data_IF_765028888474
#
_entry.id   IF_765028888474
#
_cell.length_a   1.000
_cell.length_b   1.000
_cell.length_c   1.000
_cell.angle_alpha   90.00
_cell.angle_beta   90.00
_cell.angle_gamma   90.00
#
_symmetry.space_group_name_H-M   'P 1'
#
loop_
_entity.id
_entity.type
_entity.pdbx_description
1 polymer ?
#
# COMPACT_ATOMS: atom_id res chain seq x y z
N UNK A 1 -0.51 -28.48 21.39
CA UNK A 1 -1.67 -29.07 20.64
C UNK A 1 -1.36 -29.48 19.53
N UNK A 2 -1.68 -29.96 19.29
CA UNK A 2 -1.06 -30.54 17.39
C UNK A 2 -2.20 -29.57 16.74
N UNK A 3 -2.23 -28.58 15.81
CA UNK A 3 -2.35 -27.77 14.66
C UNK A 3 -3.23 -28.95 13.90
N UNK A 4 -4.23 -28.34 13.31
CA UNK A 4 -5.55 -29.13 12.41
C UNK A 4 -5.09 -28.85 11.37
N UNK A 5 -5.56 -29.69 10.20
CA UNK A 5 -5.97 -29.45 9.00
C UNK A 5 -7.05 -28.18 8.64
N UNK A 6 -8.06 -28.41 9.66
CA UNK A 6 -8.92 -27.03 9.01
C UNK A 6 -8.51 -25.99 9.18
N UNK A 7 -7.97 -25.64 10.56
CA UNK A 7 -7.23 -24.68 10.92
C UNK A 7 -5.90 -24.15 10.42
N UNK A 8 -4.93 -25.00 9.37
CA UNK A 8 -4.21 -25.00 8.01
C UNK A 8 -5.44 -24.33 7.16
N UNK A 9 -6.16 -24.76 6.83
CA UNK A 9 -7.05 -24.32 5.64
C UNK A 9 -8.02 -23.15 6.13
N UNK A 10 -8.65 -22.88 7.20
CA UNK A 10 -9.11 -21.63 7.35
C UNK A 10 -7.57 -20.38 7.55
N UNK A 11 -7.13 -20.42 7.66
CA UNK A 11 -5.35 -19.25 8.24
C UNK A 11 -5.20 -19.24 6.22
N UNK A 12 -5.06 -20.16 5.83
CA UNK A 12 -4.58 -20.17 3.81
C UNK A 12 -5.95 -19.16 3.29
N UNK A 13 -7.39 -19.59 3.80
CA UNK A 13 -8.24 -18.72 3.26
C UNK A 13 -8.31 -17.18 3.59
N UNK A 14 -7.97 -17.01 5.06
CA UNK A 14 -7.95 -15.61 5.66
C UNK A 14 -6.53 -14.93 5.06
N UNK A 15 -5.49 -15.64 4.87
CA UNK A 15 -4.05 -14.93 4.61
C UNK A 15 -3.57 -15.24 3.24
N UNK A 16 -4.12 -15.97 2.45
CA UNK A 16 -3.64 -16.05 1.26
C UNK A 16 -2.71 -16.75 0.98
N UNK A 17 -1.44 -16.70 1.88
CA UNK A 17 -0.38 -17.88 2.17
C UNK A 17 -0.28 -19.10 2.05
N UNK A 18 0.90 -19.82 1.41
CA UNK A 18 1.03 -21.22 0.95
C UNK A 18 0.85 -21.84 2.32
N UNK A 19 0.20 -23.35 1.77
CA UNK A 19 -0.29 -23.96 2.81
C UNK A 19 0.74 -24.21 4.21
N UNK A 20 1.81 -24.98 3.99
CA UNK A 20 3.32 -25.18 4.18
C UNK A 20 3.68 -23.80 5.42
N UNK A 21 3.45 -22.76 4.77
CA UNK A 21 3.86 -21.55 5.80
C UNK A 21 2.98 -21.09 6.40
N UNK A 22 1.23 -21.21 6.39
CA UNK A 22 0.11 -21.44 7.35
C UNK A 22 0.49 -22.48 7.86
N UNK A 23 0.35 -24.11 8.07
CA UNK A 23 0.83 -24.36 8.94
C UNK A 23 2.25 -24.29 9.65
N UNK A 24 3.38 -23.84 9.53
CA UNK A 24 4.54 -23.26 10.34
C UNK A 24 3.94 -22.33 10.66
N UNK A 25 3.17 -21.07 10.64
CA UNK A 25 2.69 -20.07 11.07
C UNK A 25 1.81 -20.46 12.34
N UNK A 26 1.16 -21.72 12.74
CA UNK A 26 0.39 -22.20 13.71
C UNK A 26 1.17 -23.12 14.36
N UNK A 27 2.00 -23.82 13.90
CA UNK A 27 2.86 -24.57 14.93
C UNK A 27 3.51 -23.40 16.03
N UNK A 28 4.17 -22.38 15.17
CA UNK A 28 4.59 -21.36 16.41
C UNK A 28 3.86 -20.52 16.92
N UNK A 29 2.87 -20.27 16.79
CA UNK A 29 1.38 -19.70 17.44
C UNK A 29 0.70 -20.18 18.28
N UNK A 30 1.22 -22.27 18.46
CA UNK A 30 0.76 -22.87 19.13
C UNK A 30 -0.96 -23.28 19.12
N UNK A 31 -1.62 -23.02 17.44
CA UNK A 31 -2.51 -23.55 17.07
C UNK A 31 -3.06 -21.96 17.44
N UNK A 32 -3.13 -20.99 17.77
CA UNK A 32 -3.44 -19.52 17.99
C UNK A 32 -3.82 -18.64 16.45
N UNK A 33 -5.16 -18.25 16.44
CA UNK A 33 -5.25 -18.09 14.72
C UNK A 33 -4.53 -16.51 14.42
N UNK A 34 -5.34 -15.69 15.57
CA UNK A 34 -4.94 -14.49 15.09
C UNK A 34 -3.15 -13.88 15.37
N UNK A 35 -2.65 -15.14 15.93
CA UNK A 35 -0.78 -14.93 16.25
C UNK A 35 -0.72 -15.61 14.81
N UNK A 36 -0.66 -16.59 14.38
CA UNK A 36 -0.52 -17.31 13.11
C UNK A 36 -0.70 -16.22 11.82
N UNK A 37 -1.67 -15.53 12.44
CA UNK A 37 -1.80 -14.12 11.02
C UNK A 37 -0.73 -13.12 10.99
N UNK A 38 -0.81 -12.99 12.61
CA UNK A 38 0.56 -11.80 12.75
C UNK A 38 1.90 -12.49 12.21
N UNK A 39 2.07 -13.15 13.06
CA UNK A 39 3.53 -14.42 12.08
C UNK A 39 3.46 -13.98 10.69
N UNK A 40 2.50 -14.44 9.86
CA UNK A 40 2.22 -14.54 8.41
C UNK A 40 2.72 -13.41 8.11
N UNK A 41 2.19 -12.23 8.31
CA UNK A 41 2.35 -10.31 8.33
C UNK A 41 3.92 -10.56 8.46
N UNK A 42 4.09 -10.30 9.35
CA UNK A 42 5.66 -10.29 9.61
C UNK A 42 6.88 -11.35 8.88
N UNK A 43 6.42 -12.34 8.06
CA UNK A 43 7.60 -13.04 7.22
C UNK A 43 6.71 -12.43 6.04
N UNK A 44 5.85 -11.86 5.18
CA UNK A 44 5.40 -11.60 4.57
C UNK A 44 6.14 -10.54 3.68
N UNK A 45 5.96 -9.62 4.79
CA UNK A 45 7.16 -7.81 5.04
C UNK A 45 8.32 -8.80 4.76
N UNK A 46 9.11 -9.13 5.42
CA UNK A 46 10.14 -10.16 5.58
C UNK A 46 10.61 -10.41 4.09
N UNK A 47 10.23 -11.11 3.54
CA UNK A 47 10.24 -11.87 2.31
C UNK A 47 10.38 -10.57 1.29
N UNK A 48 9.28 -9.73 1.18
CA UNK A 48 9.09 -8.57 0.29
C UNK A 48 10.61 -7.32 0.53
N UNK A 49 10.38 -7.06 1.65
CA UNK A 49 11.89 -6.50 1.80
C UNK A 49 13.20 -7.10 1.43
N UNK A 50 13.61 -8.58 1.35
CA UNK A 50 14.65 -9.28 0.86
C UNK A 50 14.51 -9.37 -0.70
N UNK A 51 13.22 -9.57 -1.34
CA UNK A 51 13.24 -8.86 -2.82
C UNK A 51 13.24 -7.52 -3.42
N UNK A 52 12.94 -6.19 -2.42
CA UNK A 52 13.13 -5.34 -3.26
C UNK A 52 13.74 -4.77 -3.77
N UNK A 53 15.05 -5.66 -4.20
CA UNK A 53 15.69 -5.00 -4.84
C UNK A 53 15.97 -5.36 -7.05
N UNK A 54 15.33 -6.84 -6.45
CA UNK A 54 15.30 -7.22 -7.63
C UNK A 54 14.38 -6.42 -8.61
N UNK A 55 14.91 -6.50 -10.21
CA UNK A 55 14.46 -5.69 -11.06
C UNK A 55 12.79 -6.46 -11.80
N UNK A 56 12.03 -5.45 -11.39
CA UNK A 56 10.45 -6.09 -12.24
C UNK A 56 10.20 -5.31 -13.67
N UNK A 57 10.72 -6.03 -14.40
CA UNK A 57 10.81 -6.01 -15.69
C UNK A 57 9.24 -5.77 -16.72
N UNK A 58 8.60 -7.01 -16.21
CA UNK A 58 7.28 -7.22 -16.39
C UNK A 58 5.88 -6.79 -15.44
N UNK A 59 4.80 -7.11 -16.01
CA UNK A 59 3.68 -6.69 -15.03
C UNK A 59 2.44 -5.92 -15.83
N UNK A 60 1.29 -5.65 -15.66
CA UNK A 60 0.27 -4.91 -16.29
C UNK A 60 -0.24 -3.60 -15.61
N UNK A 61 -1.08 -3.54 -16.76
CA UNK A 61 -1.86 -1.91 -16.46
C UNK A 61 -2.77 -2.13 -15.87
N UNK A 62 -3.36 -2.08 -14.81
CA UNK A 62 -4.56 -1.82 -14.06
C UNK A 62 -5.40 -1.03 -14.34
N UNK A 63 -6.60 -1.17 -14.11
CA UNK A 63 -7.54 0.12 -14.26
C UNK A 63 -8.86 0.27 -13.33
N UNK A 64 -9.47 1.01 -12.85
CA UNK A 64 -10.71 1.40 -12.75
C UNK A 64 -11.59 2.31 -13.02
N UNK A 65 -12.53 2.29 -13.42
CA UNK A 65 -13.56 3.74 -13.54
C UNK A 65 -14.15 3.27 -12.64
N UNK A 66 -14.58 4.29 -11.85
CA UNK A 66 -15.96 4.46 -11.24
C UNK A 66 -17.33 4.46 -11.55
N UNK A 67 -18.26 4.22 -10.91
CA UNK A 67 -19.83 3.99 -11.34
C UNK A 67 -19.88 5.76 -11.51
N UNK A 68 -20.81 5.58 -13.19
CA UNK A 68 -20.90 6.84 -13.17
C UNK A 68 -20.30 7.70 -13.98
N UNK A 69 -18.82 7.26 -14.63
CA UNK A 69 -17.66 7.25 -15.27
C UNK A 69 -16.77 8.79 -14.78
N UNK A 70 -17.03 8.96 -13.57
CA UNK A 70 -16.50 10.41 -13.49
C UNK A 70 -15.28 10.15 -12.39
N UNK A 71 -14.57 9.33 -12.43
CA UNK A 71 -13.26 9.09 -11.92
C UNK A 71 -12.46 7.74 -12.62
N UNK A 72 -11.30 7.55 -13.27
CA UNK A 72 -10.69 7.12 -13.79
C UNK A 72 -9.28 7.24 -13.31
N UNK A 73 -8.84 5.71 -12.83
CA UNK A 73 -7.85 5.40 -12.04
C UNK A 73 -6.79 4.05 -13.97
N UNK A 74 -5.56 4.42 -13.72
CA UNK A 74 -4.62 3.35 -14.68
C UNK A 74 -3.68 3.38 -13.53
N UNK A 75 -2.97 2.39 -13.38
CA UNK A 75 -2.06 1.80 -12.67
C UNK A 75 -1.31 1.00 -12.65
N UNK A 76 0.33 1.20 -12.71
CA UNK A 76 1.32 -0.17 -13.70
C UNK A 76 1.75 -0.64 -12.24
N UNK A 77 1.33 -2.25 -12.36
CA UNK A 77 1.84 -2.85 -11.34
C UNK A 77 2.93 -4.07 -11.80
N UNK A 78 4.04 -3.72 -11.27
CA UNK A 78 5.17 -4.53 -12.03
C UNK A 78 5.27 -6.70 -11.09
N UNK A 79 6.17 -7.11 -11.90
CA UNK A 79 6.84 -8.47 -11.21
C UNK A 79 8.04 -8.67 -11.97
N UNK A 80 8.34 -9.70 -11.72
CA UNK A 80 9.58 -10.15 -12.42
C UNK A 80 9.58 -11.05 -13.40
N UNK A 81 8.25 -12.04 -13.94
CA UNK A 81 8.08 -12.33 -15.03
C UNK A 81 6.65 -12.30 -15.41
N UNK A 82 6.24 -13.17 -16.93
CA UNK A 82 5.40 -12.93 -17.65
C UNK A 82 4.34 -13.54 -16.86
N UNK A 83 5.02 -14.69 -16.62
CA UNK A 83 3.79 -15.96 -15.64
C UNK A 83 3.09 -15.14 -14.85
N UNK A 84 3.62 -14.34 -13.96
CA UNK A 84 3.10 -13.87 -12.54
C UNK A 84 2.42 -12.62 -13.23
N UNK A 85 2.66 -12.27 -14.09
CA UNK A 85 1.83 -11.21 -14.79
C UNK A 85 0.65 -11.49 -15.16
N UNK A 86 0.53 -12.67 -15.67
CA UNK A 86 -0.95 -13.27 -16.35
C UNK A 86 -1.41 -13.97 -15.54
N UNK A 87 -0.75 -14.23 -14.05
CA UNK A 87 -1.85 -14.40 -13.26
C UNK A 87 -2.96 -13.69 -12.87
N UNK A 88 -4.15 -14.86 -12.86
CA UNK A 88 -5.59 -13.84 -12.77
C UNK A 88 -5.46 -13.38 -11.14
N UNK A 89 -5.02 -13.65 -10.34
CA UNK A 89 -4.59 -13.16 -8.64
C UNK A 89 -3.62 -11.69 -9.01
N UNK A 90 -2.90 -11.76 -9.39
CA UNK A 90 -2.12 -10.46 -10.03
C UNK A 90 -2.73 -9.43 -10.81
N UNK A 91 -3.26 -10.14 -11.73
CA UNK A 91 -4.33 -8.94 -12.36
C UNK A 91 -5.83 -8.02 -11.35
N UNK A 92 -6.16 -8.99 -10.43
CA UNK A 92 -6.63 -9.13 -9.08
C UNK A 92 -6.05 -7.83 -8.66
N UNK A 93 -4.76 -7.80 -7.93
CA UNK A 93 -4.41 -7.51 -7.26
C UNK A 93 -4.52 -5.85 -7.69
N UNK A 94 -3.56 -5.89 -9.17
CA UNK A 94 -3.92 -4.80 -10.26
C UNK A 94 -5.12 -3.78 -9.58
N UNK A 95 -6.01 -4.67 -10.25
CA UNK A 95 -7.45 -4.08 -10.85
C UNK A 95 -7.62 -3.24 -8.77
N UNK A 96 -7.87 -4.10 -7.82
CA UNK A 96 -8.00 -4.23 -6.37
C UNK A 96 -7.14 -2.29 -5.93
N UNK A 97 -5.69 -2.64 -6.55
CA UNK A 97 -5.16 -1.21 -6.03
C UNK A 97 -5.71 0.33 -7.12
N UNK A 98 -6.12 -0.06 -8.07
CA UNK A 98 -6.78 0.84 -9.16
C UNK A 98 -7.62 1.85 -8.54
N UNK A 99 -8.76 0.70 -7.78
CA UNK A 99 -9.50 0.69 -7.02
C UNK A 99 -9.53 1.79 -5.74
N UNK A 100 -8.38 0.94 -5.14
CA UNK A 100 -7.72 1.95 -3.49
C UNK A 100 -7.55 3.19 -3.91
N UNK A 101 -6.54 3.19 -5.85
CA UNK A 101 -6.49 4.49 -5.92
C UNK A 101 -7.42 5.97 -6.10
N UNK A 102 -8.45 5.44 -6.73
CA UNK A 102 -10.11 5.98 -7.09
C UNK A 102 -10.16 6.39 -5.99
N UNK A 103 -10.54 5.71 -4.47
CA UNK A 103 -11.37 5.51 -3.32
C UNK A 103 -10.47 6.64 -2.54
N UNK A 104 -8.86 6.73 -2.46
CA UNK A 104 -8.01 7.18 -1.03
C UNK A 104 -7.14 8.22 -2.05
N UNK A 105 -7.25 8.54 -3.28
CA UNK A 105 -6.63 9.48 -3.99
C UNK A 105 -5.09 9.96 -3.31
N UNK A 106 -4.19 9.10 -2.85
CA UNK A 106 -3.17 8.61 -2.50
C UNK A 106 -2.24 10.18 -3.74
N UNK A 107 -1.49 10.68 -2.80
CA UNK A 107 -0.54 11.75 -3.38
C UNK A 107 1.04 10.95 -3.70
N UNK A 108 1.59 9.93 -3.09
CA UNK A 108 2.09 9.21 -3.15
C UNK A 108 2.22 7.60 -3.18
N UNK A 109 3.58 7.32 -3.44
CA UNK A 109 3.13 5.71 -4.05
C UNK A 109 3.59 5.33 -2.05
N UNK A 110 4.89 5.99 -2.17
CA UNK A 110 5.21 5.12 -0.32
C UNK A 110 5.81 6.51 0.02
N UNK A 111 6.14 6.19 1.20
CA UNK A 111 6.29 7.22 2.34
C UNK A 111 8.06 8.18 1.57
N UNK A 112 8.71 6.93 1.03
CA UNK A 112 10.26 7.68 0.47
C UNK A 112 10.40 8.18 -0.47
N UNK A 113 8.73 8.72 -1.18
CA UNK A 113 8.16 9.44 -2.68
C UNK A 113 8.37 10.84 -1.81
N UNK A 114 7.74 10.85 -0.29
CA UNK A 114 7.35 12.28 -0.39
C UNK A 114 8.64 13.05 -0.08
N UNK A 115 9.07 14.02 -1.36
CA UNK A 115 10.35 15.36 -0.61
C UNK A 115 10.69 15.86 0.32
N UNK A 116 11.81 16.10 1.23
CA UNK A 116 12.16 16.47 1.95
C UNK A 116 11.54 18.01 1.74
N UNK A 117 10.95 18.98 0.77
CA UNK A 117 10.66 20.22 0.92
C UNK A 117 8.66 19.83 1.37
N UNK A 118 8.50 19.06 0.83
CA UNK A 118 6.63 18.58 1.15
C UNK A 118 6.78 18.22 2.85
N UNK A 119 7.57 17.08 2.82
CA UNK A 119 7.46 16.80 4.78
C UNK A 119 8.34 17.94 5.45
N UNK A 120 9.15 19.18 5.17
CA UNK A 120 9.58 19.84 5.98
C UNK A 120 7.82 20.80 5.83
N UNK A 121 7.45 21.39 5.28
CA UNK A 121 6.22 22.21 5.00
C UNK A 121 5.22 21.47 5.58
N UNK A 122 5.07 20.07 5.49
CA UNK A 122 4.41 19.66 6.14
C UNK A 122 4.09 19.52 8.48
N UNK A 123 5.78 19.66 8.41
CA UNK A 123 5.88 19.60 9.90
C UNK A 123 6.37 20.69 10.49
N UNK A 124 6.03 22.13 9.59
CA UNK A 124 5.68 23.59 9.92
C UNK A 124 4.48 23.73 9.98
N UNK A 125 3.71 23.08 9.25
CA UNK A 125 2.06 23.09 9.59
C UNK A 125 1.30 22.57 11.07
N UNK A 126 1.99 21.61 10.77
CA UNK A 126 1.72 20.69 11.81
C UNK A 126 2.33 20.99 13.37
N UNK A 127 3.63 21.61 13.69
CA UNK A 127 4.34 22.58 14.38
C UNK A 127 3.32 23.76 14.79
N UNK A 128 3.08 24.86 13.75
CA UNK A 128 1.98 25.68 14.16
C UNK A 128 0.69 25.20 14.53
N UNK A 129 -0.06 24.22 14.25
CA UNK A 129 -1.22 23.89 15.16
C UNK A 129 -1.35 23.55 16.01
N UNK A 130 0.19 22.57 16.54
CA UNK A 130 0.50 21.99 18.24
C UNK A 130 0.59 22.87 19.01
N UNK A 131 1.28 24.38 18.66
CA UNK A 131 1.87 25.33 19.35
C UNK A 131 0.47 26.13 19.32
N UNK A 132 -0.63 26.22 19.07
CA UNK A 132 -2.07 26.31 19.14
C UNK A 132 -2.75 26.04 20.39
N UNK A 133 -2.09 24.66 20.72
CA UNK A 133 -2.66 24.08 22.43
C UNK A 133 -1.92 24.39 23.16
N UNK A 134 -1.01 25.20 23.40
CA UNK A 134 -0.10 25.62 24.49
C UNK A 134 0.70 24.47 25.10
N UNK A 135 0.62 23.36 24.53
CA UNK A 135 1.36 22.47 25.57
C UNK A 135 2.86 22.59 25.29
N UNK A 136 3.79 22.36 26.25
CA UNK A 136 5.41 22.26 26.44
C UNK A 136 6.14 21.92 24.88
N UNK A 137 7.17 22.48 24.60
CA UNK A 137 7.76 22.19 23.37
C UNK A 137 8.05 20.81 23.01
N UNK A 138 8.59 20.38 24.27
CA UNK A 138 8.90 18.33 24.09
C UNK A 138 7.73 17.50 23.96
N UNK A 139 6.73 18.08 24.17
CA UNK A 139 5.02 17.24 24.16
C UNK A 139 4.84 17.58 22.16
N UNK A 140 5.26 18.79 21.87
CA UNK A 140 4.94 19.11 20.33
C UNK A 140 5.49 18.43 19.13
N UNK A 141 6.80 18.02 19.88
CA UNK A 141 7.48 17.02 19.03
C UNK A 141 7.08 15.68 18.48
N UNK A 142 6.50 15.22 19.82
CA UNK A 142 5.76 13.70 19.80
C UNK A 142 4.23 14.19 18.91
N UNK A 143 3.42 15.13 19.39
CA UNK A 143 2.13 15.33 18.61
C UNK A 143 2.68 15.36 16.94
N UNK A 144 3.84 16.08 16.31
CA UNK A 144 4.21 16.64 15.24
C UNK A 144 4.09 15.05 14.80
N UNK A 145 5.48 14.15 15.29
CA UNK A 145 5.28 12.69 14.73
C UNK A 145 4.43 11.81 14.42
N UNK A 146 3.06 11.81 15.50
CA UNK A 146 2.32 11.42 15.69
C UNK A 146 0.68 11.91 14.08
N UNK A 147 1.13 13.01 14.27
CA UNK A 147 0.31 13.59 12.91
C UNK A 147 0.95 13.08 11.46
N UNK A 148 2.38 13.17 11.18
CA UNK A 148 2.95 13.03 10.15
C UNK A 148 2.99 11.62 10.37
N UNK A 149 1.99 10.55 10.99
CA UNK A 149 2.04 9.34 10.99
C UNK A 149 0.60 8.92 9.85
N UNK A 150 -0.20 9.73 10.62
CA UNK A 150 -1.23 10.06 10.09
C UNK A 150 -1.35 10.70 8.53
N UNK A 151 -0.23 11.58 8.19
CA UNK A 151 -0.04 12.72 7.05
C UNK A 151 0.33 11.29 5.60
N UNK A 152 1.12 10.13 6.72
CA UNK A 152 1.75 9.32 5.25
C UNK A 152 0.28 8.19 4.86
N UNK A 153 -0.61 8.07 6.01
CA UNK A 153 -1.97 7.21 6.09
C UNK A 153 -2.87 7.78 4.96
N UNK A 154 -2.97 8.95 5.43
CA UNK A 154 -3.99 9.87 4.11
C UNK A 154 -3.07 9.57 2.72
N UNK A 155 -1.66 10.25 2.43
CA UNK A 155 -1.02 10.40 1.39
C UNK A 155 -0.43 9.66 0.73
N UNK A 156 0.49 8.66 1.21
CA UNK A 156 0.90 7.89 0.64
C UNK A 156 0.39 6.10 0.77
N UNK A 157 0.19 5.69 -0.80
CA UNK A 157 -0.81 4.26 -1.23
C UNK A 157 -0.33 3.21 -0.32
N UNK A 158 0.82 2.94 -0.04
CA UNK A 158 1.90 1.71 0.59
C UNK A 158 1.39 1.94 2.37
N UNK A 159 0.56 3.50 2.55
CA UNK A 159 0.30 3.36 3.98
C UNK A 159 -0.61 3.03 4.19
N UNK A 160 -1.72 3.24 3.55
CA UNK A 160 -3.54 3.55 3.50
C UNK A 160 -3.62 2.27 3.89
N UNK A 161 -4.96 1.93 4.50
CA UNK A 161 -5.71 0.79 5.27
C UNK A 161 -6.23 0.49 3.61
N UNK A 162 -6.05 -0.83 3.66
CA UNK A 162 -6.16 -1.56 2.24
C UNK A 162 -8.64 -1.41 2.51
N UNK A 163 -9.25 -0.49 1.29
CA UNK A 163 -10.88 -0.64 1.49
C UNK A 163 -11.61 -1.72 1.50
N UNK A 164 -11.21 -3.08 0.99
CA UNK A 164 -11.35 -4.70 0.74
C UNK A 164 -11.14 -5.24 2.13
N UNK A 165 -10.05 -5.08 3.24
CA UNK A 165 -9.39 -5.70 4.32
C UNK A 165 -10.68 -5.94 4.85
N UNK A 166 -11.72 -6.39 4.89
CA UNK A 166 -12.62 -6.69 5.58
C UNK A 166 -12.65 -6.35 7.17
N UNK A 167 -11.82 -5.32 7.63
CA UNK A 167 -11.72 -5.15 8.50
C UNK A 167 -10.20 -5.74 9.44
N UNK A 168 -9.72 -5.93 9.39
CA UNK A 168 -8.05 -6.49 8.87
C UNK A 168 -7.35 -5.65 9.56
N UNK A 169 -7.56 -4.36 8.87
CA UNK A 169 -6.47 -3.73 9.44
C UNK A 169 -5.21 -3.41 8.76
N UNK A 170 -5.26 -4.28 7.33
CA UNK A 170 -4.28 -4.50 6.36
C UNK A 170 -3.83 -3.47 5.71
N UNK A 171 -2.37 -2.98 5.62
CA UNK A 171 -2.11 -1.83 4.85
C UNK A 171 -1.85 -2.43 2.95
N UNK A 172 -1.69 -1.51 2.03
CA UNK A 172 -1.73 -1.79 1.29
C UNK A 172 -0.47 -2.34 0.75
N UNK A 173 0.28 -1.49 1.43
CA UNK A 173 2.23 -2.25 1.53
C UNK A 173 2.18 -3.70 2.05
N UNK A 174 1.37 -4.30 3.15
CA UNK A 174 1.34 -5.15 3.88
C UNK A 174 0.40 -6.47 2.76
N UNK A 175 -0.46 -5.72 1.83
CA UNK A 175 -1.10 -6.86 0.70
C UNK A 175 -0.29 -6.95 -0.39
N UNK A 176 0.88 -6.49 -1.07
CA UNK A 176 1.48 -5.97 -1.36
C UNK A 176 2.58 -7.44 -1.38
N UNK A 177 3.12 -7.00 0.22
CA UNK A 177 3.87 -8.47 0.33
C UNK A 177 3.43 -9.42 0.76
N UNK A 178 2.44 -9.79 0.94
CA UNK A 178 1.75 -10.88 1.31
C UNK A 178 1.74 -11.45 -0.26
N UNK A 179 1.38 -11.12 -1.06
CA UNK A 179 1.54 -11.15 -2.52
C UNK A 179 3.30 -11.59 -3.26
N UNK A 180 3.78 -10.66 -2.54
CA UNK A 180 5.42 -11.03 -3.03
C UNK A 180 5.91 -12.56 -2.55
N UNK A 181 5.65 -12.48 -1.01
CA UNK A 181 5.74 -14.10 -0.45
C UNK A 181 4.63 -15.18 -1.22
N UNK A 182 3.51 -14.83 -1.71
CA UNK A 182 2.60 -16.19 -2.29
C UNK A 182 3.43 -16.08 -3.72
N UNK A 183 4.05 -15.39 -4.21
CA UNK A 183 4.40 -15.84 -6.03
C UNK A 183 6.10 -16.36 -5.94
N UNK A 184 6.66 -15.35 -4.59
CA UNK A 184 8.09 -16.06 -4.79
C UNK A 184 8.70 -14.89 -6.05
N UNK A 185 8.28 -13.68 -5.88
CA UNK A 185 8.51 -12.52 -6.87
C UNK A 185 8.29 -11.08 -6.20
N UNK A 186 9.43 -10.51 -6.91
CA UNK A 186 9.12 -9.26 -6.42
C UNK A 186 7.93 -8.36 -7.33
N UNK A 187 7.42 -7.48 -6.36
CA UNK A 187 5.60 -6.66 -6.47
C UNK A 187 6.56 -5.55 -6.54
N UNK A 188 5.80 -4.69 -7.13
CA UNK A 188 5.67 -3.26 -6.67
C UNK A 188 4.63 -2.54 -7.87
N UNK A 189 4.25 -0.82 -7.03
CA UNK A 189 3.38 -0.10 -8.08
C UNK A 189 4.67 0.54 -8.56
N UNK A 190 5.13 0.98 -9.96
CA UNK A 190 5.38 2.01 -10.10
C UNK A 190 4.98 3.41 -10.19
N UNK A 191 3.89 3.60 -10.82
CA UNK A 191 3.33 4.98 -11.02
C UNK A 191 1.66 4.48 -11.33
N UNK A 192 1.14 5.37 -11.03
CA UNK A 192 -0.59 5.77 -11.35
C UNK A 192 -0.69 7.16 -11.94
N UNK A 193 -1.81 7.38 -12.58
CA UNK A 193 -2.73 8.34 -13.22
C UNK A 193 -4.08 8.35 -12.54
N UNK A 194 -4.73 9.27 -11.63
CA UNK A 194 -6.25 9.62 -11.59
C UNK A 194 -6.47 10.57 -12.10
N UNK A 195 -7.62 10.63 -13.05
CA UNK A 195 -8.86 11.39 -13.71
C UNK A 195 -9.61 11.84 -13.07
N UNK A 196 -10.13 12.92 -12.63
CA UNK A 196 -11.51 13.22 -12.36
C UNK A 196 -12.25 14.40 -12.87
N UNK A 197 -13.76 14.17 -12.98
CA UNK A 197 -13.79 15.23 -14.30
C UNK A 197 -14.20 16.43 -13.39
N UNK A 198 -14.00 17.43 -13.90
CA UNK A 198 -13.53 19.05 -13.42
C UNK A 198 -12.43 19.00 -12.47
N UNK A 199 -11.57 18.43 -12.07
CA UNK A 199 -10.41 18.64 -11.42
C UNK A 199 -9.59 19.60 -12.11
N UNK A 200 -9.40 19.85 -13.49
CA UNK A 200 -8.26 20.22 -14.23
C UNK A 200 -9.03 22.19 -14.15
N UNK A 201 -10.23 22.04 -13.65
CA UNK A 201 -11.49 23.82 -13.54
C UNK A 201 -10.96 24.07 -12.42
N UNK A 202 -10.42 23.44 -11.51
CA UNK A 202 -10.23 23.85 -10.27
C UNK A 202 -8.32 24.39 -10.23
N UNK A 203 -7.63 24.24 -10.88
CA UNK A 203 -6.35 24.32 -11.01
C UNK A 203 -6.43 25.31 -11.97
N UNK A 204 -5.83 26.52 -10.88
CA UNK A 204 -5.45 27.47 -11.25
C UNK A 204 -4.11 27.56 -12.51
N UNK A 205 -4.00 28.80 -13.99
CA UNK A 205 -2.91 28.30 -14.30
C UNK A 205 -1.66 28.04 -14.04
N UNK A 206 -1.35 28.56 -12.73
CA UNK A 206 -0.03 28.67 -12.38
C UNK A 206 0.98 27.58 -11.63
N UNK A 207 0.27 25.69 -12.19
CA UNK A 207 0.32 25.51 -10.99
C UNK A 207 0.53 24.06 -12.58
N UNK A 208 1.04 24.45 -13.55
CA UNK A 208 1.22 23.15 -15.08
C UNK A 208 2.26 23.10 -14.55
N UNK A 209 3.14 21.64 -14.88
CA UNK A 209 4.25 21.34 -14.96
C UNK A 209 5.33 21.90 -15.89
N UNK A 210 6.33 22.52 -16.25
CA UNK A 210 7.22 22.87 -17.14
C UNK A 210 7.13 22.09 -17.99
N UNK A 211 6.56 22.13 -19.87
CA UNK A 211 7.03 21.25 -20.71
C UNK A 211 8.04 20.26 -20.88
N UNK A 212 8.34 18.95 -20.38
CA UNK A 212 9.44 18.23 -21.10
C UNK A 212 9.58 18.76 -22.73
N UNK A 213 10.93 19.72 -22.98
CA UNK A 213 11.19 20.14 -24.40
C UNK A 213 11.67 19.07 -24.68
N UNK A 214 11.22 18.49 -25.76
CA UNK A 214 11.99 17.41 -26.61
C UNK A 214 13.36 18.29 -27.00
N UNK A 215 14.20 17.14 -26.90
CA UNK A 215 15.51 17.29 -27.76
C UNK A 215 15.87 15.60 -28.33
#
# INVERSE_FOLDING_TARGET
MSVTPEQVKKLREMSGAPMMECKRALDEAKGEMEHAFTVLRKRGLASAAKKAGRTTSEGVVGHYIHAGGKIGVLVEVNCESDFVARHEEFQQLAHDIAMQICATDPRFIRKEDVTAEVLQREKEILRSQAAASGKPEAVLDRIVEGKLGKFYEDNCLYEQHFIKDGGSGQTVGELIAAKVAKFGENINVSRFSRIKVGESAAKSPAEAPPSASAS
#
